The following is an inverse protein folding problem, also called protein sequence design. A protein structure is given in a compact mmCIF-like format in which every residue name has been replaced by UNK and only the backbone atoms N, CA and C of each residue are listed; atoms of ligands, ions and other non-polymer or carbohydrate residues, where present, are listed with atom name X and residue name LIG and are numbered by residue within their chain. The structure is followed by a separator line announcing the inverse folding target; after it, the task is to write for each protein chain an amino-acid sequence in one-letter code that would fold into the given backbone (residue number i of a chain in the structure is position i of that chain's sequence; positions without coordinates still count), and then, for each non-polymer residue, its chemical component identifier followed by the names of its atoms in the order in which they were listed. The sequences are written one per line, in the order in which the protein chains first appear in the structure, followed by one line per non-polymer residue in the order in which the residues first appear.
data_IF_296462582520
#
_entry.id   IF_296462582520
#
_cell.length_a   1.000
_cell.length_b   1.000
_cell.length_c   1.000
_cell.angle_alpha   90.00
_cell.angle_beta   90.00
_cell.angle_gamma   90.00
#
_symmetry.space_group_name_H-M   'P 1'
#
loop_
_entity.id
_entity.type
_entity.pdbx_description
1 polymer ?
#
# COMPACT_ATOMS: atom_id res chain seq x y z
N UNK A 1 -33.16 -31.02 23.00
CA UNK A 1 -32.72 -30.27 21.97
C UNK A 1 -31.04 -30.07 22.43
N UNK A 2 -29.97 -31.15 21.53
CA UNK A 2 -28.87 -30.64 21.59
C UNK A 2 -28.15 -29.96 20.89
N UNK A 3 -28.01 -28.58 21.55
CA UNK A 3 -26.92 -27.74 20.81
C UNK A 3 -25.52 -28.58 20.58
N UNK A 4 -25.88 -29.07 19.33
CA UNK A 4 -24.37 -29.05 18.76
C UNK A 4 -23.77 -27.98 18.25
N UNK A 5 -23.69 -26.98 18.97
CA UNK A 5 -22.51 -26.05 18.49
C UNK A 5 -20.83 -25.99 19.11
N UNK A 6 -20.17 -26.52 17.81
CA UNK A 6 -18.80 -26.29 17.38
C UNK A 6 -18.35 -26.21 18.72
N UNK A 7 -17.59 -27.86 18.69
CA UNK A 7 -16.32 -28.03 19.66
C UNK A 7 -14.71 -27.63 18.53
N UNK A 8 -15.39 -26.29 18.26
CA UNK A 8 -14.23 -25.40 17.40
C UNK A 8 -13.36 -24.17 18.50
N UNK A 9 -12.39 -24.44 19.36
CA UNK A 9 -11.88 -23.37 20.20
C UNK A 9 -11.92 -22.47 20.16
N UNK A 10 -11.69 -22.01 19.13
CA UNK A 10 -11.52 -20.36 18.58
C UNK A 10 -12.87 -19.65 17.90
N UNK A 11 -13.96 -19.89 18.24
CA UNK A 11 -15.24 -18.98 17.45
C UNK A 11 -15.69 -18.11 18.93
N UNK A 12 -15.09 -17.04 19.24
CA UNK A 12 -15.78 -16.25 20.46
C UNK A 12 -16.95 -14.82 19.70
N UNK A 13 -18.02 -15.22 20.08
CA UNK A 13 -18.76 -13.96 19.10
C UNK A 13 -18.68 -12.66 19.73
N UNK A 14 -17.97 -12.19 20.27
CA UNK A 14 -17.53 -10.66 20.34
C UNK A 14 -16.59 -10.49 19.65
N UNK A 15 -15.07 -10.52 19.67
CA UNK A 15 -13.61 -10.59 19.16
C UNK A 15 -13.66 -11.86 18.36
N UNK A 16 -13.43 -12.46 17.15
CA UNK A 16 -12.91 -13.27 16.37
C UNK A 16 -11.57 -13.18 16.51
N UNK A 17 -10.65 -14.54 16.48
CA UNK A 17 -9.25 -14.45 17.03
C UNK A 17 -7.99 -13.12 16.11
N UNK A 18 -9.06 -12.83 15.15
CA UNK A 18 -8.34 -11.41 14.58
C UNK A 18 -8.47 -10.44 14.86
N UNK A 19 -9.39 -9.81 15.49
CA UNK A 19 -9.57 -8.66 16.44
C UNK A 19 -8.52 -8.13 17.26
N UNK A 20 -7.89 -9.58 18.20
CA UNK A 20 -6.70 -9.10 18.62
C UNK A 20 -5.71 -8.78 18.41
N UNK A 21 -5.06 -9.41 17.16
CA UNK A 21 -4.22 -9.16 16.05
C UNK A 21 -4.04 -8.14 15.66
N UNK A 22 -5.65 -7.41 15.35
CA UNK A 22 -5.48 -5.89 14.70
C UNK A 22 -5.40 -4.69 15.75
N UNK A 23 -5.86 -4.76 17.12
CA UNK A 23 -5.56 -4.31 18.17
C UNK A 23 -4.24 -4.17 18.79
N UNK A 24 -3.06 -4.80 18.47
CA UNK A 24 -1.94 -5.36 19.06
C UNK A 24 -1.23 -4.32 18.05
N UNK A 25 -1.63 -3.82 17.09
CA UNK A 25 -0.63 -2.88 16.81
C UNK A 25 -0.82 -1.51 16.84
N UNK A 26 0.44 -0.81 17.51
CA UNK A 26 0.27 0.76 17.77
C UNK A 26 -0.61 1.73 17.06
N UNK A 27 -1.42 2.69 17.30
CA UNK A 27 -1.87 3.38 16.49
C UNK A 27 -3.50 2.89 15.74
N UNK A 28 -4.10 4.08 15.20
CA UNK A 28 -5.39 3.43 14.82
C UNK A 28 -5.00 3.59 13.39
N UNK A 29 -5.49 2.61 12.89
CA UNK A 29 -5.20 1.89 11.40
C UNK A 29 -5.23 2.92 10.06
N UNK A 30 -6.10 4.19 10.29
CA UNK A 30 -6.06 5.26 9.64
C UNK A 30 -4.49 5.40 9.50
N UNK A 31 -3.72 5.80 10.94
CA UNK A 31 -2.81 7.08 11.04
C UNK A 31 -1.54 5.85 10.21
N UNK A 32 -1.31 4.64 10.06
CA UNK A 32 -0.44 3.82 9.46
C UNK A 32 -1.11 3.78 7.84
N UNK A 33 -2.41 3.92 7.75
CA UNK A 33 -2.55 3.78 6.01
C UNK A 33 -2.21 5.09 5.55
N UNK A 34 -2.10 6.70 6.49
CA UNK A 34 -2.09 7.69 5.81
C UNK A 34 -0.53 8.05 5.69
N UNK A 35 0.39 7.61 6.67
CA UNK A 35 1.81 7.52 6.62
C UNK A 35 2.41 6.37 5.70
N UNK A 36 1.96 5.82 5.55
CA UNK A 36 1.95 4.45 3.80
C UNK A 36 2.36 5.76 2.98
N UNK A 37 0.51 5.92 2.57
CA UNK A 37 0.71 6.65 1.82
C UNK A 37 1.26 8.01 1.27
N UNK A 38 1.41 8.95 2.54
CA UNK A 38 2.26 9.74 2.61
C UNK A 38 4.11 9.20 2.38
N UNK A 39 4.80 8.18 2.45
CA UNK A 39 5.86 7.37 1.93
C UNK A 39 5.15 7.51 0.49
N UNK A 40 4.78 6.57 0.05
CA UNK A 40 4.39 6.46 -1.31
C UNK A 40 4.48 8.24 -2.12
N UNK A 41 3.94 8.67 -2.03
CA UNK A 41 3.30 10.24 -2.48
C UNK A 41 5.09 10.48 -2.11
N UNK A 42 5.56 10.22 -1.20
CA UNK A 42 6.99 11.18 -1.64
C UNK A 42 8.07 9.92 -2.42
N UNK A 43 8.04 9.07 -2.38
CA UNK A 43 8.85 8.17 -3.17
C UNK A 43 8.26 8.36 -4.73
N UNK A 44 7.13 8.17 -5.46
CA UNK A 44 6.70 9.22 -6.78
C UNK A 44 7.11 10.84 -6.82
N UNK A 45 6.91 11.76 -6.17
CA UNK A 45 7.23 12.75 -6.53
C UNK A 45 9.00 13.44 -6.27
N UNK A 46 10.02 12.07 -5.78
CA UNK A 46 10.91 12.07 -6.19
C UNK A 46 11.31 11.40 -7.23
N UNK A 47 10.79 10.50 -7.36
CA UNK A 47 10.89 9.69 -8.91
C UNK A 47 10.54 11.04 -10.21
N UNK A 48 9.95 11.88 -9.94
CA UNK A 48 9.16 13.02 -11.10
C UNK A 48 10.50 13.80 -11.11
N UNK A 49 10.41 14.21 -10.09
CA UNK A 49 11.66 15.02 -9.73
C UNK A 49 13.06 15.52 -9.79
N UNK A 50 13.25 14.34 -10.06
CA UNK A 50 14.65 13.97 -9.98
C UNK A 50 15.00 12.65 -10.87
N UNK A 51 14.57 11.31 -10.72
CA UNK A 51 14.60 10.36 -11.92
C UNK A 51 13.98 10.62 -12.99
N UNK A 52 13.16 11.13 -13.27
CA UNK A 52 12.85 11.67 -14.55
C UNK A 52 13.63 12.78 -15.59
N UNK A 53 13.93 13.93 -14.92
CA UNK A 53 15.13 14.76 -15.38
C UNK A 53 16.18 14.12 -15.84
N UNK A 54 17.09 12.89 -14.99
CA UNK A 54 18.34 11.95 -14.95
C UNK A 54 17.88 11.11 -16.53
N UNK A 55 16.39 10.62 -16.48
CA UNK A 55 16.12 9.61 -17.30
C UNK A 55 15.54 9.97 -18.66
N UNK A 56 15.23 11.71 -18.52
CA UNK A 56 14.93 12.12 -20.13
C UNK A 56 15.59 12.15 -21.51
N UNK A 57 17.35 12.40 -20.86
CA UNK A 57 18.69 11.54 -22.23
C UNK A 57 18.72 10.41 -22.54
N UNK A 58 18.29 9.45 -21.40
CA UNK A 58 18.13 8.02 -21.72
C UNK A 58 16.99 7.33 -22.56
N UNK A 59 15.73 8.49 -22.60
CA UNK A 59 14.58 7.72 -23.12
C UNK A 59 14.68 8.16 -24.53
N UNK A 60 15.02 7.28 -25.50
CA UNK A 60 14.93 6.75 -27.12
C UNK A 60 13.52 7.77 -27.64
N UNK A 61 12.60 8.54 -26.97
CA UNK A 61 11.63 9.43 -27.46
C UNK A 61 11.79 10.92 -28.03
N UNK A 62 12.82 11.14 -27.67
CA UNK A 62 13.62 12.38 -27.90
C UNK A 62 14.41 12.43 -29.18
N UNK A 63 14.50 11.33 -30.26
CA UNK A 63 14.81 11.55 -31.47
C UNK A 63 13.26 11.21 -32.15
N UNK A 64 13.15 12.50 -31.86
CA UNK A 64 12.17 12.63 -32.94
C UNK A 64 13.06 12.71 -34.19
N UNK A 65 13.17 12.05 -35.17
CA UNK A 65 12.78 11.27 -36.47
C UNK A 65 11.94 12.66 -37.33
N UNK A 66 12.05 13.63 -36.94
CA UNK A 66 11.69 14.71 -37.96
C UNK A 66 12.52 15.03 -38.58
N UNK A 67 12.43 13.98 -39.72
CA UNK A 67 12.92 13.80 -41.02
C UNK A 67 11.87 15.33 -41.80
N UNK A 68 12.37 16.51 -41.22
CA UNK A 68 11.79 17.52 -41.63
C UNK A 68 12.80 17.90 -43.23
N UNK A 69 12.63 17.14 -44.24
CA UNK A 69 12.60 18.23 -45.84
C UNK A 69 12.52 16.73 -46.90
#
# INVERSE_FOLDING_TARGET
MAYGVGLVPWYDGRDGMYSWIWRHLPGNGWVKALISLVLIVAVVYVLFQYVFPWAEPLLPFNDVTVDNQ
#
